data_IF_463135814425
#
_entry.id   IF_463135814425
#
_cell.length_a   1.000
_cell.length_b   1.000
_cell.length_c   1.000
_cell.angle_alpha   90.00
_cell.angle_beta   90.00
_cell.angle_gamma   90.00
#
_symmetry.space_group_name_H-M   'P 1'
#
loop_
_entity.id
_entity.type
_entity.pdbx_description
1 polymer ?
#
# COMPACT_ATOMS: atom_id res chain seq x y z
N UNK A 1 -9.26 -29.42 -11.16
CA UNK A 1 -10.19 -29.44 -9.35
C UNK A 1 -9.28 -27.91 -8.84
N UNK A 2 -10.11 -27.20 -8.64
CA UNK A 2 -9.91 -25.59 -8.21
C UNK A 2 -8.50 -25.46 -7.52
N UNK A 3 -8.61 -26.19 -6.33
CA UNK A 3 -7.72 -26.60 -5.10
C UNK A 3 -6.50 -27.94 -5.54
N UNK A 4 -5.99 -27.41 -5.47
CA UNK A 4 -4.97 -28.77 -5.25
C UNK A 4 -3.90 -28.49 -3.69
N UNK A 5 -4.65 -29.86 -3.10
CA UNK A 5 -4.02 -29.23 -1.53
C UNK A 5 -2.97 -29.58 -1.47
N UNK A 6 -1.44 -28.90 -1.11
CA UNK A 6 -0.02 -29.12 -1.05
C UNK A 6 -0.27 -30.73 -0.40
N UNK A 7 0.64 -31.51 -0.77
CA UNK A 7 0.76 -32.93 -0.07
C UNK A 7 1.59 -32.96 1.24
N UNK A 8 0.85 -33.55 2.46
CA UNK A 8 1.43 -33.03 3.55
C UNK A 8 2.28 -32.61 4.01
N UNK A 9 2.82 -31.36 3.97
CA UNK A 9 4.50 -30.89 4.66
C UNK A 9 3.92 -30.62 5.78
N UNK A 10 4.39 -30.40 6.85
CA UNK A 10 4.51 -30.19 8.05
C UNK A 10 4.10 -29.05 7.86
N UNK A 11 3.66 -28.12 7.70
CA UNK A 11 3.75 -26.35 7.65
C UNK A 11 3.55 -26.00 9.38
N UNK A 12 5.16 -25.77 9.67
CA UNK A 12 5.58 -25.12 10.89
C UNK A 12 4.87 -24.29 11.27
N UNK A 13 3.72 -23.96 12.53
CA UNK A 13 2.85 -23.08 13.39
C UNK A 13 2.56 -21.93 12.00
N UNK A 14 1.93 -22.27 11.13
CA UNK A 14 1.21 -20.71 10.41
C UNK A 14 0.14 -20.18 11.20
N UNK A 15 0.05 -18.88 11.45
CA UNK A 15 -0.40 -18.42 12.27
C UNK A 15 -0.79 -17.13 11.30
N UNK A 16 -2.34 -17.12 11.10
CA UNK A 16 -2.53 -16.36 10.20
C UNK A 16 -4.16 -15.35 10.30
N UNK A 17 -4.73 -14.38 10.60
CA UNK A 17 -5.89 -13.68 10.81
C UNK A 17 -6.91 -13.32 8.91
N UNK A 18 -7.43 -14.05 8.44
CA UNK A 18 -8.45 -13.32 7.54
C UNK A 18 -9.90 -12.39 7.93
N UNK A 19 -9.49 -11.32 7.25
CA UNK A 19 -10.19 -10.33 7.93
C UNK A 19 -11.22 -9.81 6.57
N UNK A 20 -12.13 -9.89 6.83
CA UNK A 20 -13.34 -9.33 5.48
C UNK A 20 -14.19 -7.86 5.94
N UNK A 21 -14.29 -7.06 5.43
CA UNK A 21 -15.02 -5.54 5.56
C UNK A 21 -15.91 -5.18 4.49
N UNK A 22 -16.28 -4.46 4.61
CA UNK A 22 -17.77 -3.67 3.23
C UNK A 22 -18.37 -3.04 4.05
N UNK A 23 -19.34 -2.01 3.13
CA UNK A 23 -20.17 -0.98 3.83
C UNK A 23 -21.35 -1.47 4.90
N UNK A 24 -21.69 -2.58 4.46
CA UNK A 24 -22.57 -3.51 5.65
C UNK A 24 -21.67 -3.20 6.97
N UNK A 25 -20.47 -3.16 7.09
CA UNK A 25 -19.92 -3.30 8.42
C UNK A 25 -20.07 -1.96 9.00
N UNK A 26 -19.93 -1.98 10.70
CA UNK A 26 -20.28 -0.67 11.72
C UNK A 26 -19.39 -0.52 12.02
N UNK A 27 -18.08 -0.81 11.83
CA UNK A 27 -16.49 -0.47 11.54
C UNK A 27 -15.58 -0.67 10.82
N UNK A 28 -14.70 0.37 10.57
CA UNK A 28 -13.76 -0.06 9.76
C UNK A 28 -12.71 -1.02 9.96
N UNK A 29 -13.37 -1.69 10.37
CA UNK A 29 -11.98 -3.18 10.80
C UNK A 29 -10.92 -3.32 10.20
N UNK A 30 -10.80 -3.63 8.61
CA UNK A 30 -9.63 -3.75 7.87
C UNK A 30 -9.01 -2.25 7.84
N UNK A 31 -9.16 -1.64 7.95
CA UNK A 31 -8.56 -0.15 8.25
C UNK A 31 -7.96 0.26 9.37
N UNK A 32 -8.68 -0.19 10.55
CA UNK A 32 -7.99 -0.35 12.10
C UNK A 32 -6.93 -1.39 11.90
N UNK A 33 -6.99 -2.50 11.53
CA UNK A 33 -6.16 -3.38 11.22
C UNK A 33 -5.13 -2.96 10.24
N UNK A 34 -4.80 -2.29 9.36
CA UNK A 34 -3.87 -1.27 8.78
C UNK A 34 -2.85 -0.44 9.48
N UNK A 35 -3.61 0.80 9.93
CA UNK A 35 -3.42 1.35 11.01
C UNK A 35 -2.29 0.78 12.08
N UNK A 36 -2.55 -0.49 12.42
CA UNK A 36 -2.63 -1.12 13.88
C UNK A 36 -0.86 -1.69 13.43
N UNK A 37 -1.10 -2.24 12.37
CA UNK A 37 0.79 -2.53 11.53
C UNK A 37 1.22 -1.60 11.69
N UNK A 38 0.96 -0.80 11.21
CA UNK A 38 1.81 0.82 10.84
C UNK A 38 2.71 1.37 12.22
N UNK A 39 1.66 1.19 12.87
CA UNK A 39 2.37 1.54 14.23
C UNK A 39 2.88 0.42 15.20
N UNK A 40 2.99 -0.74 15.13
CA UNK A 40 3.93 -1.68 15.39
C UNK A 40 5.14 -1.50 14.84
N UNK A 41 5.18 -1.15 13.74
CA UNK A 41 6.43 -0.83 13.07
C UNK A 41 7.63 -0.15 13.85
N UNK A 42 9.07 -0.81 14.05
CA UNK A 42 10.46 -0.31 15.08
C UNK A 42 10.97 -0.10 13.68
N UNK A 43 11.28 -0.66 12.50
CA UNK A 43 12.22 -0.83 11.41
C UNK A 43 11.84 -0.08 9.92
N UNK A 44 10.79 -1.15 9.55
CA UNK A 44 10.38 -0.61 8.30
C UNK A 44 8.69 -0.67 8.06
N UNK A 45 8.70 -0.24 6.84
CA UNK A 45 6.83 -0.03 6.62
C UNK A 45 7.12 -0.64 5.06
N UNK A 46 6.80 -1.40 4.23
CA UNK A 46 7.20 -1.42 3.15
C UNK A 46 5.10 -1.84 2.33
N UNK A 47 5.14 -1.19 1.57
CA UNK A 47 3.59 -1.42 1.12
C UNK A 47 3.77 -1.05 -0.59
N UNK A 48 2.99 -2.35 -0.94
CA UNK A 48 2.47 -2.18 -2.73
C UNK A 48 0.80 -2.01 -2.82
N UNK A 49 0.96 -1.08 -3.92
CA UNK A 49 -0.55 -0.73 -4.20
C UNK A 49 -0.61 -0.18 -5.27
N UNK A 50 -2.21 -0.31 -6.32
CA UNK A 50 -2.13 0.24 -7.26
C UNK A 50 -2.39 1.60 -6.77
N UNK A 51 -3.06 2.25 -6.10
CA UNK A 51 -3.95 3.24 -5.79
C UNK A 51 -3.67 3.68 -4.26
N UNK A 52 -2.85 5.01 -4.37
CA UNK A 52 -2.78 5.28 -3.31
C UNK A 52 -3.41 6.90 -2.69
N UNK A 53 -4.51 6.73 -2.33
CA UNK A 53 -5.83 7.70 -1.79
C UNK A 53 -5.80 7.67 -0.21
N UNK A 54 -4.92 7.92 0.15
CA UNK A 54 -5.27 7.36 2.11
C UNK A 54 -5.89 8.57 2.19
N UNK A 55 -6.99 7.91 3.55
CA UNK A 55 -7.69 8.69 4.18
C UNK A 55 -6.42 9.74 5.12
N UNK A 56 -7.25 10.31 6.26
CA UNK A 56 -6.56 11.25 7.12
C UNK A 56 -5.81 10.41 8.06
N UNK A 57 -6.61 9.44 8.70
CA UNK A 57 -5.69 8.20 9.32
C UNK A 57 -4.79 7.56 9.03
N UNK A 58 -4.82 7.25 7.78
CA UNK A 58 -3.86 6.07 7.00
C UNK A 58 -2.52 7.38 7.00
N UNK A 59 -2.63 8.76 6.77
CA UNK A 59 -1.94 9.33 6.06
C UNK A 59 -1.03 9.84 7.80
N UNK A 60 -1.90 10.10 8.94
CA UNK A 60 -0.86 10.41 10.16
C UNK A 60 -0.29 9.24 10.94
N UNK A 61 -1.35 7.71 10.46
CA UNK A 61 -0.04 6.86 10.88
C UNK A 61 1.41 6.57 9.72
N UNK A 62 0.72 6.65 8.82
CA UNK A 62 2.49 6.50 7.94
C UNK A 62 3.54 7.72 8.48
N UNK A 63 3.00 8.91 9.16
CA UNK A 63 3.92 9.91 8.83
C UNK A 63 4.25 9.86 10.23
N UNK A 64 3.54 9.58 11.37
CA UNK A 64 4.02 8.73 12.63
C UNK A 64 5.38 7.65 12.35
N UNK A 65 5.20 6.75 11.63
CA UNK A 65 5.94 6.18 11.77
C UNK A 65 7.23 6.41 10.83
N UNK A 66 7.53 7.25 10.33
CA UNK A 66 8.59 7.75 9.57
C UNK A 66 8.92 9.10 10.18
N UNK A 67 8.31 9.87 11.20
CA UNK A 67 8.62 10.51 11.88
C UNK A 67 9.87 10.41 13.59
N UNK A 68 9.19 8.85 13.48
CA UNK A 68 9.42 7.56 14.71
C UNK A 68 11.15 6.85 14.22
N UNK A 69 11.93 7.51 12.62
CA UNK A 69 12.81 6.75 12.26
C UNK A 69 12.82 5.79 11.89
N UNK A 70 11.39 4.96 11.40
CA UNK A 70 10.86 3.85 10.56
C UNK A 70 11.06 4.10 9.06
N UNK A 71 11.87 2.81 7.82
CA UNK A 71 11.77 3.19 7.09
C UNK A 71 10.82 2.54 6.12
N UNK A 72 9.88 4.18 5.53
CA UNK A 72 8.32 3.98 5.18
C UNK A 72 8.84 3.79 3.35
N UNK A 73 8.31 2.90 2.71
CA UNK A 73 8.58 2.82 1.69
C UNK A 73 7.02 2.25 0.44
N UNK A 74 6.45 3.23 -0.20
CA UNK A 74 5.32 2.33 -0.69
C UNK A 74 5.52 2.73 -2.69
N UNK A 75 5.06 1.54 -2.95
CA UNK A 75 5.20 1.39 -4.38
C UNK A 75 3.90 1.25 -5.60
N UNK A 76 3.64 1.97 -6.42
CA UNK A 76 2.80 2.45 -6.89
C UNK A 76 3.31 2.11 -8.95
N UNK A 77 1.80 2.19 -9.24
CA UNK A 77 2.56 1.72 -10.88
C UNK A 77 2.79 3.01 -11.59
N UNK A 78 3.93 2.59 -12.27
CA UNK A 78 3.87 3.51 -14.04
C UNK A 78 2.79 4.74 -14.47
N UNK A 79 1.39 4.12 -14.70
CA UNK A 79 0.95 4.29 -15.76
C UNK A 79 -0.67 4.35 -15.49
N UNK A 80 -1.65 4.96 -15.62
CA UNK A 80 -2.76 4.97 -15.99
C UNK A 80 -3.68 3.44 -15.70
N UNK A 81 -4.45 3.04 -15.36
CA UNK A 81 -5.86 2.30 -15.39
C UNK A 81 -7.31 2.79 -15.93
N UNK A 82 -7.56 3.63 -14.84
CA UNK A 82 -8.60 4.83 -14.31
C UNK A 82 -8.02 6.16 -14.75
N UNK A 83 -8.62 7.48 -14.97
CA UNK A 83 -8.55 8.71 -15.65
C UNK A 83 -8.06 9.31 -14.30
N UNK A 84 -8.56 9.52 -13.27
CA UNK A 84 -8.84 10.00 -12.06
C UNK A 84 -8.01 9.37 -10.87
N UNK A 85 -7.96 8.21 -10.88
CA UNK A 85 -6.96 7.48 -9.76
C UNK A 85 -5.99 7.69 -9.80
N UNK A 86 -5.34 7.16 -10.91
CA UNK A 86 -3.95 7.51 -11.10
C UNK A 86 -3.29 8.89 -10.99
N UNK A 87 -4.12 10.06 -11.04
CA UNK A 87 -3.75 11.75 -10.73
C UNK A 87 -3.92 11.66 -9.63
N UNK A 88 -4.85 11.36 -8.86
CA UNK A 88 -4.82 11.13 -7.51
C UNK A 88 -3.92 10.42 -6.22
N UNK A 89 -3.21 9.10 -6.97
CA UNK A 89 -2.29 8.77 -6.51
C UNK A 89 -1.11 9.75 -6.90
N UNK A 90 -0.50 10.27 -7.81
CA UNK A 90 0.39 10.82 -7.91
C UNK A 90 0.53 12.41 -7.28
N UNK A 91 -0.73 12.65 -6.67
CA UNK A 91 -0.84 13.54 -5.97
C UNK A 91 -0.32 13.21 -4.58
N UNK A 92 -1.33 11.93 -3.59
CA UNK A 92 -0.34 11.26 -2.52
C UNK A 92 0.63 11.51 -2.80
N UNK A 93 1.17 10.46 -3.60
CA UNK A 93 2.72 10.57 -4.00
C UNK A 93 3.80 11.61 -4.04
N UNK A 94 3.70 12.40 -4.33
CA UNK A 94 4.37 14.00 -4.22
C UNK A 94 4.18 14.31 -2.86
N UNK A 95 3.06 14.33 -2.23
CA UNK A 95 2.67 14.84 -1.06
C UNK A 95 3.64 14.05 -0.10
N UNK A 96 3.44 12.71 0.19
CA UNK A 96 4.04 12.11 1.01
C UNK A 96 5.63 12.22 0.96
N UNK A 97 6.12 11.66 -0.42
CA UNK A 97 7.37 12.20 -0.87
C UNK A 97 8.11 12.96 0.14
N UNK A 98 7.58 14.24 -0.09
CA UNK A 98 7.82 15.74 0.40
C UNK A 98 8.12 15.24 2.02
N UNK A 99 7.38 14.45 2.65
CA UNK A 99 7.15 14.23 4.32
C UNK A 99 8.14 13.06 4.54
N UNK A 100 9.22 12.35 3.37
CA UNK A 100 10.09 11.45 4.18
C UNK A 100 10.10 10.13 3.51
N UNK A 101 8.77 9.94 3.17
CA UNK A 101 8.35 8.51 2.80
C UNK A 101 8.85 8.53 1.31
N UNK A 102 9.78 7.17 1.23
CA UNK A 102 10.47 6.38 -0.28
C UNK A 102 9.27 6.39 -1.40
N UNK A 103 8.95 6.92 -2.20
CA UNK A 103 8.01 6.07 -3.57
C UNK A 103 8.67 5.60 -4.24
N UNK A 104 8.58 4.52 -4.63
CA UNK A 104 9.02 3.64 -5.87
C UNK A 104 7.45 3.79 -7.25
N UNK A 105 8.23 4.28 -8.52
CA UNK A 105 7.26 4.08 -9.23
C UNK A 105 7.45 2.77 -9.78
N UNK A 106 6.83 1.59 -10.22
CA UNK A 106 7.05 -0.05 -10.61
C UNK A 106 7.34 0.75 -12.19
N UNK A 107 8.03 -0.06 -13.26
CA UNK A 107 8.23 0.58 -14.37
C UNK A 107 8.00 -0.67 -15.66
N UNK A 108 7.64 -2.20 -14.80
CA UNK A 108 7.91 -3.56 -15.49
C UNK A 108 6.16 -3.68 -15.63
N UNK A 109 5.52 -2.71 -15.90
CA UNK A 109 4.37 -3.06 -16.17
C UNK A 109 3.23 -2.52 -15.12
N UNK A 110 1.43 -2.86 -14.80
CA UNK A 110 0.70 -2.29 -14.15
C UNK A 110 1.09 -3.18 -12.75
N UNK A 111 1.16 -2.73 -11.91
CA UNK A 111 1.81 -3.67 -10.10
C UNK A 111 0.02 -3.60 -9.89
N UNK A 112 -0.33 -4.32 -9.50
CA UNK A 112 -1.74 -4.63 -8.97
C UNK A 112 -1.95 -5.63 -7.54
N UNK A 113 -0.36 -5.38 -7.21
CA UNK A 113 -0.61 -6.68 -5.58
C UNK A 113 -1.06 -5.51 -4.51
N UNK A 114 -1.89 -6.03 -3.74
CA UNK A 114 -1.88 -4.74 -2.72
C UNK A 114 -1.08 -5.98 -1.06
N UNK A 115 -0.07 -5.22 -0.78
CA UNK A 115 0.81 -5.96 0.43
C UNK A 115 1.32 -4.94 1.22
N UNK A 116 1.43 -5.07 2.38
CA UNK A 116 2.37 -4.61 3.37
C UNK A 116 2.72 -5.31 4.13
N UNK A 117 4.19 -4.88 4.27
CA UNK A 117 5.32 -5.41 5.04
C UNK A 117 5.71 -5.21 6.21
N UNK A 118 6.16 -5.35 7.64
CA UNK A 118 6.04 -4.42 8.25
C UNK A 118 7.61 -5.66 9.24
N UNK A 119 8.72 -4.54 9.47
CA UNK A 119 9.77 -5.30 10.20
C UNK A 119 10.60 -6.82 9.65
N UNK A 120 9.99 -7.19 8.10
CA UNK A 120 10.10 -8.89 8.07
C UNK A 120 9.71 -9.62 8.78
N UNK A 121 8.60 -9.39 9.80
CA UNK A 121 8.54 -10.07 10.64
C UNK A 121 6.24 -10.34 10.37
N UNK A 122 5.87 -9.12 9.94
CA UNK A 122 4.42 -9.19 9.88
C UNK A 122 4.38 -9.01 8.74
N UNK A 123 3.21 -9.48 7.49
CA UNK A 123 3.01 -9.06 6.45
C UNK A 123 1.22 -9.27 6.28
N UNK A 124 0.73 -8.43 4.93
CA UNK A 124 -0.59 -8.49 5.39
C UNK A 124 -0.62 -9.09 3.18
N UNK A 125 -1.56 -9.41 2.87
CA UNK A 125 -2.10 -10.22 1.54
C UNK A 125 -3.35 -9.86 1.07
N UNK A 126 -4.04 -8.99 0.56
CA UNK A 126 -5.41 -8.79 0.30
C UNK A 126 -6.11 -8.14 -1.35
N UNK A 127 -7.13 -7.52 -1.12
CA UNK A 127 -7.89 -7.13 -2.10
C UNK A 127 -7.91 -5.84 -1.98
N UNK A 128 -7.75 -4.94 -0.88
CA UNK A 128 -7.46 -3.69 -0.23
C UNK A 128 -6.82 -2.74 -0.80
N UNK A 129 -7.12 -2.04 -1.54
CA UNK A 129 -5.64 -0.85 -1.69
C UNK A 129 -5.41 0.45 -0.73
N UNK A 130 -4.90 0.76 -0.89
CA UNK A 130 -4.91 1.93 0.22
C UNK A 130 -5.58 3.16 -0.50
N UNK A 131 -6.75 3.49 0.29
CA UNK A 131 -7.87 4.51 -0.54
C UNK A 131 -8.88 4.22 0.50
N UNK A 132 -9.25 5.23 -0.11
CA UNK A 132 -11.20 5.52 0.83
C UNK A 132 -11.89 4.42 0.44
N UNK A 133 -11.91 3.87 -0.53
CA UNK A 133 -13.42 3.55 -1.08
C UNK A 133 -13.20 2.02 -0.91
N UNK A 134 -11.62 1.43 -0.76
CA UNK A 134 -10.82 -0.12 -0.50
C UNK A 134 -11.63 -0.28 1.52
N UNK A 135 -11.69 1.27 1.79
CA UNK A 135 -11.78 1.13 3.48
C UNK A 135 -13.54 1.44 3.96
N UNK A 136 -13.92 1.77 2.92
CA UNK A 136 -15.31 2.32 3.75
C UNK A 136 -16.45 2.12 2.81
N UNK A 137 -16.24 1.78 1.04
CA UNK A 137 -16.84 1.16 0.21
C UNK A 137 -17.00 0.61 -0.36
N UNK A 138 -15.81 -0.30 -0.53
CA UNK A 138 -16.06 -1.61 -1.15
C UNK A 138 -16.01 -2.88 -0.36
N UNK A 139 -16.53 -4.14 -1.00
CA UNK A 139 -16.35 -5.44 0.02
C UNK A 139 -14.73 -5.90 -0.34
N UNK A 140 -13.84 -5.84 0.59
CA UNK A 140 -12.78 -6.26 0.93
C UNK A 140 -12.45 -7.60 1.66
N UNK A 141 -11.68 -8.21 1.49
CA UNK A 141 -10.96 -9.38 2.27
C UNK A 141 -9.51 -8.95 2.04
N UNK A 142 -8.28 -9.48 3.29
CA UNK A 142 -7.34 -9.06 3.49
C UNK A 142 -6.91 -10.21 4.60
N UNK A 143 -5.52 -10.93 4.37
CA UNK A 143 -5.26 -12.25 5.22
C UNK A 143 -3.69 -10.99 5.77
N UNK A 144 -3.78 -11.19 7.33
CA UNK A 144 -2.95 -10.69 8.22
C UNK A 144 -1.98 -12.05 8.26
N UNK A 145 -0.64 -11.66 8.66
CA UNK A 145 0.42 -13.15 8.49
C UNK A 145 0.98 -12.94 9.59
N UNK A 146 0.96 -13.12 10.41
CA UNK A 146 1.65 -13.80 11.73
C UNK A 146 3.17 -14.40 11.62
N UNK A 147 3.75 -14.36 10.31
CA UNK A 147 4.67 -15.07 9.92
C UNK A 147 6.04 -14.67 9.70
N UNK A 148 7.46 -14.41 10.20
CA UNK A 148 8.08 -13.89 9.25
C UNK A 148 8.81 -14.60 8.18
N UNK A 149 8.59 -15.98 8.17
CA UNK A 149 9.02 -16.74 6.70
C UNK A 149 8.66 -15.87 5.65
N UNK A 150 7.18 -15.73 5.90
CA UNK A 150 6.59 -15.50 4.73
C UNK A 150 6.32 -14.03 4.61
N UNK A 151 6.30 -13.12 5.87
CA UNK A 151 7.10 -11.56 5.64
C UNK A 151 8.28 -11.69 5.18
N UNK A 152 9.36 -12.25 5.48
CA UNK A 152 10.70 -12.17 4.53
C UNK A 152 10.87 -12.37 3.19
N UNK A 153 9.36 -13.59 2.54
CA UNK A 153 9.09 -13.95 1.06
C UNK A 153 8.75 -12.40 0.10
N UNK A 154 7.43 -11.76 1.27
CA UNK A 154 7.07 -10.76 0.51
C UNK A 154 7.91 -9.26 0.31
N UNK A 155 9.07 -9.40 1.47
CA UNK A 155 9.98 -8.57 1.63
C UNK A 155 11.40 -8.79 0.34
N UNK A 156 11.15 -9.51 -0.03
CA UNK A 156 12.31 -10.00 -0.53
C UNK A 156 11.75 -9.47 -2.10
N UNK A 157 10.29 -9.77 -2.76
CA UNK A 157 9.66 -9.67 -3.31
C UNK A 157 9.27 -8.29 -3.81
N UNK A 158 9.25 -7.41 -3.12
CA UNK A 158 9.23 -5.90 -2.98
C UNK A 158 10.93 -5.38 -3.49
N UNK A 159 12.08 -5.89 -3.03
CA UNK A 159 13.04 -5.19 -2.90
C UNK A 159 13.53 -6.06 -4.78
N UNK A 160 13.12 -6.96 -4.86
CA UNK A 160 13.43 -7.52 -6.70
C UNK A 160 12.25 -6.04 -7.42
N UNK A 161 11.23 -5.76 -6.82
CA UNK A 161 10.45 -4.70 -7.32
C UNK A 161 11.21 -3.43 -7.42
N UNK A 162 11.96 -3.27 -7.21
CA UNK A 162 12.72 -2.28 -6.37
C UNK A 162 13.54 -1.67 -7.72
N UNK A 163 14.37 -3.21 -8.22
CA UNK A 163 15.30 -2.95 -9.31
C UNK A 163 14.54 -2.66 -10.67
N UNK A 164 13.01 -2.83 -10.50
CA UNK A 164 12.42 -2.68 -12.09
C UNK A 164 11.24 -0.95 -11.33
N UNK A 165 11.93 -0.37 -10.89
CA UNK A 165 11.19 0.66 -10.01
C UNK A 165 11.86 1.64 -10.37
N UNK A 166 11.54 3.58 -10.77
CA UNK A 166 12.30 4.61 -9.98
C UNK A 166 11.82 5.02 -9.01
N UNK A 167 13.10 5.59 -8.29
CA UNK A 167 12.49 6.55 -7.20
C UNK A 167 12.23 7.56 -7.35
N UNK A 168 10.92 8.24 -6.70
CA UNK A 168 10.04 9.49 -6.90
C UNK A 168 11.04 10.41 -5.80
N UNK A 169 11.98 11.65 -6.98
CA UNK A 169 12.79 12.29 -6.30
C UNK A 169 12.03 13.97 -6.23
N UNK A 170 12.33 14.94 -5.53
CA UNK A 170 12.08 16.47 -5.76
C UNK A 170 12.30 16.71 -7.45
N UNK A 171 13.47 16.35 -7.91
CA UNK A 171 13.60 16.35 -9.11
C UNK A 171 12.33 16.18 -10.42
N UNK A 172 12.12 14.88 -10.07
CA UNK A 172 11.05 14.69 -10.90
C UNK A 172 9.42 15.16 -10.55
N UNK A 173 9.73 15.43 -9.55
CA UNK A 173 8.65 16.77 -9.11
C UNK A 173 8.89 17.73 -9.44
N UNK A 174 9.51 18.33 -9.65
CA UNK A 174 10.31 19.92 -9.82
C UNK A 174 10.01 20.05 -11.65
N UNK A 175 10.12 18.94 -12.30
CA UNK A 175 10.30 18.63 -13.87
C UNK A 175 8.60 18.84 -14.03
N UNK A 176 7.07 18.24 -13.24
CA UNK A 176 6.00 18.01 -13.67
C UNK A 176 5.66 19.51 -14.31
N UNK A 177 4.92 19.36 -15.19
CA UNK A 177 4.13 20.69 -15.79
C UNK A 177 3.06 21.03 -15.53
N UNK A 178 2.70 22.95 -15.13
CA UNK A 178 1.56 23.09 -14.57
C UNK A 178 0.10 22.27 -14.57
N UNK A 179 -0.04 21.67 -16.46
CA UNK A 179 -0.95 21.11 -16.44
C UNK A 179 -1.03 19.82 -15.65
N UNK A 180 -0.10 19.12 -15.27
CA UNK A 180 -0.35 17.90 -14.83
C UNK A 180 -0.42 18.28 -13.44
N UNK A 181 0.51 18.92 -12.63
CA UNK A 181 0.01 19.10 -11.24
C UNK A 181 -1.71 20.36 -11.02
N UNK A 182 -2.30 21.02 -12.27
CA UNK A 182 -3.58 20.97 -11.84
C UNK A 182 -4.49 20.00 -11.91
N UNK A 183 -4.38 18.80 -12.72
CA UNK A 183 -5.02 17.36 -12.83
C UNK A 183 -4.65 17.17 -11.84
N UNK A 184 -3.75 16.68 -10.94
CA UNK A 184 -3.54 16.23 -9.57
C UNK A 184 -4.31 17.00 -8.77
N UNK A 185 -4.22 18.17 -8.58
CA UNK A 185 -5.03 18.76 -7.46
C UNK A 185 -6.68 18.66 -7.49
N UNK A 186 -7.15 18.59 -8.96
CA UNK A 186 -8.33 18.40 -9.06
C UNK A 186 -8.78 17.05 -8.66
N UNK A 187 -8.14 16.29 -9.35
CA UNK A 187 -8.41 14.82 -8.99
C UNK A 187 -8.37 14.54 -7.37
N UNK A 188 -7.41 15.05 -6.72
CA UNK A 188 -7.89 14.82 -5.17
C UNK A 188 -9.17 15.51 -4.57
N UNK A 189 -9.78 16.14 -5.31
CA UNK A 189 -11.41 16.64 -4.66
C UNK A 189 -12.23 15.34 -5.12
N UNK A 190 -11.90 14.91 -6.12
CA UNK A 190 -12.68 13.08 -5.80
C UNK A 190 -12.20 12.45 -5.12
N UNK A 191 -10.90 12.12 -4.17
CA UNK A 191 -10.86 11.52 -3.47
C UNK A 191 -11.83 10.64 -2.13
N UNK A 192 -12.80 11.24 -2.22
CA UNK A 192 -14.14 10.43 -1.08
C UNK A 192 -14.77 9.76 -1.64
N UNK A 193 -14.66 9.94 -3.30
CA UNK A 193 -15.48 8.69 -4.42
C UNK A 193 -14.44 8.20 -5.30
N UNK A 194 -13.09 8.00 -4.99
CA UNK A 194 -12.17 7.87 -5.84
C UNK A 194 -11.23 6.56 -5.30
#
# INVERSE_FOLDING_TARGET
KYFKLPEDHEVEHLSLQVVSDGPDSEEEILKSGFVRMIFSAEKSVWIQTPYLIPDDSMINALLVAVRSGVDVRIMIPCMPDHPFIYRATQYYANYLHKRGIKIYIYDSGFIHAKTMVIDDELAMVGTTNQDIRSYSLNFEVSTFIYNPDIAWILAQIFEEDIEKSVLLTDEIIKKQGYWLRFKQNFSRLLSPVL
#
